data_IF_886780397563
#
_entry.id   IF_886780397563
#
_cell.length_a   1.000
_cell.length_b   1.000
_cell.length_c   1.000
_cell.angle_alpha   90.00
_cell.angle_beta   90.00
_cell.angle_gamma   90.00
#
_symmetry.space_group_name_H-M   'P 1'
#
loop_
_entity.id
_entity.type
_entity.pdbx_description
1 polymer ?
#
# COMPACT_ATOMS: atom_id res chain seq x y z
N UNK A 1 -67.93 26.28 -4.44
CA UNK A 1 -66.68 25.83 -5.29
C UNK A 1 -65.56 25.67 -5.15
N UNK A 2 -65.42 24.18 -6.01
CA UNK A 2 -63.78 23.77 -5.41
C UNK A 2 -63.14 23.97 -6.92
N UNK A 3 -62.04 23.92 -6.61
CA UNK A 3 -60.61 23.59 -7.67
C UNK A 3 -59.18 23.62 -7.08
N UNK A 4 -58.50 22.61 -5.99
CA UNK A 4 -58.43 21.81 -6.60
C UNK A 4 -56.69 21.37 -7.73
N UNK A 5 -55.80 20.67 -7.42
CA UNK A 5 -54.41 20.94 -8.22
C UNK A 5 -53.21 21.82 -8.28
N UNK A 6 -52.24 22.05 -7.33
CA UNK A 6 -51.08 21.02 -7.49
C UNK A 6 -50.58 20.83 -6.82
N UNK A 7 -49.78 19.12 -6.32
CA UNK A 7 -48.81 19.17 -5.51
C UNK A 7 -47.05 19.33 -6.23
N UNK A 8 -46.15 19.89 -5.69
CA UNK A 8 -45.03 19.25 -5.40
C UNK A 8 -43.90 20.49 -4.23
N UNK A 9 -43.91 20.07 -3.71
CA UNK A 9 -42.60 18.98 -2.94
C UNK A 9 -41.80 20.39 -2.61
N UNK A 10 -40.86 20.41 -1.32
CA UNK A 10 -40.04 20.98 -1.24
C UNK A 10 -38.82 20.69 -1.23
N UNK A 11 -37.76 20.40 -2.19
CA UNK A 11 -37.08 19.74 -2.40
C UNK A 11 -36.24 20.43 -4.01
N UNK A 12 -35.71 21.35 -3.85
CA UNK A 12 -34.61 22.17 -4.60
C UNK A 12 -33.46 22.75 -4.66
N UNK A 13 -33.06 22.27 -2.52
CA UNK A 13 -31.61 22.47 -1.76
C UNK A 13 -30.59 21.17 -1.86
N UNK A 14 -30.69 20.14 -2.49
CA UNK A 14 -29.88 18.74 -2.82
C UNK A 14 -29.48 19.19 -3.95
N UNK A 15 -28.47 19.99 -4.47
CA UNK A 15 -27.85 19.50 -5.53
C UNK A 15 -26.09 21.32 -5.27
N UNK A 16 -25.46 20.24 -5.42
CA UNK A 16 -23.95 21.11 -5.31
C UNK A 16 -22.97 20.50 -4.21
N UNK A 17 -23.08 19.82 -3.50
CA UNK A 17 -22.07 19.13 -3.00
C UNK A 17 -20.90 17.36 -3.48
N UNK A 18 -21.39 17.56 -4.85
CA UNK A 18 -20.22 16.23 -5.58
C UNK A 18 -19.06 16.73 -5.35
N UNK A 19 -18.25 17.28 -3.88
CA UNK A 19 -16.59 17.00 -3.74
C UNK A 19 -16.17 15.77 -4.43
N UNK A 20 -15.33 16.05 -5.80
CA UNK A 20 -14.78 15.06 -6.70
C UNK A 20 -13.66 14.41 -5.10
N UNK A 21 -14.17 13.22 -4.87
CA UNK A 21 -13.04 13.17 -4.11
C UNK A 21 -12.09 12.17 -4.95
N UNK A 22 -10.89 13.05 -5.72
CA UNK A 22 -9.50 12.98 -5.76
C UNK A 22 -8.51 12.43 -4.53
N UNK A 23 -8.99 10.76 -4.87
CA UNK A 23 -7.66 10.02 -4.29
C UNK A 23 -6.50 10.16 -5.08
N UNK A 24 -5.72 10.63 -4.41
CA UNK A 24 -4.31 11.08 -4.70
C UNK A 24 -3.80 9.92 -4.85
N UNK A 25 -2.87 9.00 -5.31
CA UNK A 25 -1.94 8.35 -5.82
C UNK A 25 -0.36 9.21 -5.15
N UNK A 26 0.12 8.41 -3.90
CA UNK A 26 1.35 8.84 -3.98
C UNK A 26 1.99 9.01 -5.16
N UNK A 27 3.65 9.57 -5.11
CA UNK A 27 4.14 10.27 -6.07
C UNK A 27 4.51 8.85 -6.91
N UNK A 28 5.08 7.94 -5.75
CA UNK A 28 5.89 6.88 -6.81
C UNK A 28 4.92 5.80 -7.37
N UNK A 29 3.31 5.69 -6.84
CA UNK A 29 2.49 5.11 -7.68
C UNK A 29 2.11 5.86 -8.68
N UNK A 30 2.66 6.94 -9.45
CA UNK A 30 1.99 7.48 -10.55
C UNK A 30 2.36 6.34 -11.77
N UNK A 31 3.31 5.32 -11.68
CA UNK A 31 3.02 4.56 -12.76
C UNK A 31 2.60 3.55 -12.93
N UNK A 32 1.65 2.93 -11.59
CA UNK A 32 0.68 2.14 -11.49
C UNK A 32 -0.51 3.03 -11.51
N UNK A 33 -1.85 1.97 -12.80
CA UNK A 33 -3.08 2.19 -13.35
C UNK A 33 -3.90 2.39 -12.08
N UNK A 34 -3.63 1.47 -10.77
CA UNK A 34 -4.36 1.48 -10.01
C UNK A 34 -3.53 1.19 -8.33
N UNK A 35 -3.88 1.98 -7.24
CA UNK A 35 -3.37 0.92 -6.02
C UNK A 35 -3.48 -0.29 -5.86
N UNK A 36 -4.01 -0.74 -6.38
CA UNK A 36 -3.89 -2.74 -6.57
C UNK A 36 -2.51 -3.25 -6.71
N UNK A 37 -2.35 -2.41 -8.15
CA UNK A 37 -1.13 -2.88 -8.97
C UNK A 37 0.14 -2.08 -8.46
N UNK A 38 0.37 -1.22 -7.66
CA UNK A 38 1.19 -0.96 -6.96
C UNK A 38 1.59 -1.89 -5.59
N UNK A 39 0.35 -1.69 -5.07
CA UNK A 39 0.97 -2.49 -3.68
C UNK A 39 1.25 -4.16 -3.87
N UNK A 40 0.50 -5.00 -5.18
CA UNK A 40 0.81 -6.40 -5.60
C UNK A 40 2.98 -6.15 -6.18
N UNK A 41 2.92 -4.94 -7.08
CA UNK A 41 4.02 -4.64 -7.11
C UNK A 41 5.35 -4.79 -6.06
N UNK A 42 5.03 -3.74 -5.06
CA UNK A 42 5.80 -3.71 -3.77
C UNK A 42 5.92 -5.13 -3.01
N UNK A 43 4.54 -5.94 -2.82
CA UNK A 43 4.80 -7.29 -2.31
C UNK A 43 5.31 -8.18 -3.29
N UNK A 44 5.75 -8.19 -3.86
CA UNK A 44 6.15 -9.50 -4.41
C UNK A 44 7.67 -8.48 -4.60
N UNK A 45 8.00 -7.72 -5.07
CA UNK A 45 8.95 -7.05 -4.41
C UNK A 45 9.88 -7.59 -2.87
N UNK A 46 9.59 -7.11 -2.40
CA UNK A 46 9.32 -7.70 -0.88
C UNK A 46 10.21 -9.03 -0.59
N UNK A 47 8.75 -9.67 -0.97
CA UNK A 47 8.87 -11.25 -1.27
C UNK A 47 10.01 -11.64 -2.21
N UNK A 48 10.76 -11.57 -2.75
CA UNK A 48 12.23 -11.71 -3.45
C UNK A 48 13.09 -11.52 -3.15
N UNK A 49 13.00 -9.89 -2.03
CA UNK A 49 14.16 -9.73 -1.51
C UNK A 49 14.31 -10.85 -0.33
N UNK A 50 13.02 -10.89 0.40
CA UNK A 50 13.31 -12.00 1.15
C UNK A 50 13.50 -13.82 1.03
N UNK A 51 13.00 -13.59 0.15
CA UNK A 51 13.33 -15.17 -0.64
C UNK A 51 15.14 -15.10 -0.42
N UNK A 52 15.44 -13.87 -1.10
CA UNK A 52 17.15 -14.27 -1.62
C UNK A 52 18.13 -14.16 -0.27
N UNK A 53 17.13 -13.28 0.67
CA UNK A 53 18.00 -13.23 2.12
C UNK A 53 17.89 -14.84 2.52
N UNK A 54 17.16 -15.71 2.46
CA UNK A 54 17.01 -16.41 3.13
C UNK A 54 18.00 -17.81 2.60
N UNK A 55 18.88 -17.48 1.38
CA UNK A 55 19.34 -18.82 0.57
C UNK A 55 20.39 -18.13 0.80
N UNK A 56 20.85 -16.58 1.22
CA UNK A 56 22.79 -16.16 1.41
C UNK A 56 22.89 -16.77 2.82
N UNK A 57 23.79 -17.44 2.61
CA UNK A 57 25.24 -17.96 3.49
C UNK A 57 25.66 -16.61 4.73
N UNK A 58 25.25 -17.23 5.53
CA UNK A 58 25.52 -15.62 7.25
C UNK A 58 26.63 -15.55 6.94
N UNK A 59 27.49 -16.66 6.55
CA UNK A 59 29.25 -16.27 6.54
C UNK A 59 29.39 -15.29 5.80
N UNK A 60 28.99 -15.16 4.63
CA UNK A 60 29.54 -13.92 3.56
C UNK A 60 28.39 -12.94 3.92
N UNK A 61 28.30 -12.55 4.85
CA UNK A 61 27.82 -11.13 4.89
C UNK A 61 28.59 -10.71 6.29
N UNK A 62 29.01 -9.48 5.40
CA UNK A 62 30.39 -8.44 5.96
C UNK A 62 29.64 -7.60 7.12
N UNK A 63 28.73 -7.66 7.47
CA UNK A 63 27.95 -6.75 8.62
C UNK A 63 26.49 -7.40 8.85
N UNK A 64 26.71 -8.58 9.57
CA UNK A 64 24.94 -9.08 10.01
C UNK A 64 23.84 -8.29 10.54
N UNK A 65 24.90 -7.33 11.53
CA UNK A 65 23.45 -6.66 12.45
C UNK A 65 23.00 -5.69 11.73
N UNK A 66 23.99 -5.35 10.75
CA UNK A 66 23.05 -4.06 10.19
C UNK A 66 22.22 -4.51 9.05
N UNK A 67 22.21 -5.60 8.23
CA UNK A 67 21.46 -6.70 7.75
C UNK A 67 19.78 -6.99 8.54
N UNK A 68 20.50 -6.92 9.41
CA UNK A 68 19.18 -7.50 10.21
C UNK A 68 18.43 -6.62 10.60
N UNK A 69 18.87 -5.21 10.95
CA UNK A 69 18.28 -4.24 11.69
C UNK A 69 17.63 -3.80 10.10
N UNK A 70 18.34 -3.92 8.98
CA UNK A 70 16.78 -3.16 7.83
C UNK A 70 16.41 -4.24 7.12
N UNK A 71 16.22 -5.41 7.51
CA UNK A 71 15.29 -6.28 7.26
C UNK A 71 14.16 -6.17 8.43
N UNK A 72 14.90 -6.30 9.63
CA UNK A 72 12.94 -5.67 10.94
C UNK A 72 12.61 -4.38 9.76
N UNK A 73 13.14 -3.30 9.62
CA UNK A 73 12.67 -2.07 9.19
C UNK A 73 12.34 -2.31 8.09
N UNK A 74 12.61 -2.88 7.22
CA UNK A 74 11.77 -3.51 6.28
C UNK A 74 10.29 -4.24 6.66
N UNK A 75 10.50 -5.26 7.12
CA UNK A 75 9.28 -5.91 8.21
C UNK A 75 8.28 -5.07 8.54
N UNK A 76 8.53 -3.93 9.75
CA UNK A 76 7.96 -3.16 10.14
C UNK A 76 6.63 -2.20 9.11
N UNK A 77 7.93 -2.06 8.06
CA UNK A 77 7.39 -0.70 7.52
C UNK A 77 6.43 -1.93 6.50
N UNK A 78 6.39 -2.75 5.81
CA UNK A 78 5.62 -3.01 4.69
C UNK A 78 4.45 -4.38 5.91
N UNK A 79 4.54 -4.21 7.31
CA UNK A 79 3.52 -5.10 8.55
C UNK A 79 2.08 -4.86 7.51
N UNK A 80 1.54 -3.64 7.10
CA UNK A 80 0.51 -3.55 6.57
C UNK A 80 -0.22 -3.78 5.62
N UNK A 81 0.77 -3.69 4.48
CA UNK A 81 0.97 -4.02 2.70
C UNK A 81 0.81 -5.74 3.35
N UNK A 82 1.51 -6.77 4.17
CA UNK A 82 1.42 -8.59 4.20
C UNK A 82 -0.04 -8.62 4.97
N UNK A 83 -0.20 -7.64 5.56
CA UNK A 83 -1.76 -7.82 6.30
C UNK A 83 -3.34 -7.58 5.03
N UNK A 84 -2.62 -6.59 4.56
CA UNK A 84 -3.64 -6.30 3.38
C UNK A 84 -3.75 -7.35 1.84
N UNK A 85 -2.27 -8.18 2.21
CA UNK A 85 -2.19 -9.12 0.94
C UNK A 85 -2.78 -10.33 1.44
N UNK A 86 -2.46 -10.84 2.72
CA UNK A 86 -3.16 -11.51 3.18
C UNK A 86 -4.35 -11.67 3.04
N UNK A 87 -5.43 -10.65 3.65
CA UNK A 87 -7.30 -10.74 3.18
C UNK A 87 -7.66 -10.33 2.49
N UNK A 88 -7.15 -9.86 1.22
CA UNK A 88 -7.16 -10.02 -0.13
C UNK A 88 -6.99 -11.38 -1.11
N UNK A 89 -5.71 -12.16 -0.68
CA UNK A 89 -5.97 -13.17 -0.98
C UNK A 89 -7.16 -14.53 -0.12
N UNK A 90 -7.88 -14.02 1.24
CA UNK A 90 -8.51 -14.96 1.90
C UNK A 90 -9.90 -14.38 1.45
N UNK A 91 -10.31 -13.22 0.52
CA UNK A 91 -11.13 -12.54 0.26
C UNK A 91 -12.25 -12.10 1.39
N UNK A 92 -11.42 -11.90 2.56
CA UNK A 92 -11.89 -11.06 3.43
C UNK A 92 -12.78 -9.61 3.02
N UNK A 93 -13.00 -9.02 3.70
CA UNK A 93 -13.66 -8.01 3.53
C UNK A 93 -12.91 -6.58 4.48
N UNK A 94 -12.21 -5.79 3.42
CA UNK A 94 -11.56 -4.65 4.40
C UNK A 94 -12.13 -3.22 4.36
N UNK A 95 -12.39 -3.07 5.67
CA UNK A 95 -13.16 -1.83 5.50
C UNK A 95 -12.39 -0.31 5.49
N UNK A 96 -12.72 0.45 4.74
CA UNK A 96 -12.09 1.79 4.18
C UNK A 96 -11.07 2.74 4.77
N UNK A 97 -11.10 2.35 5.81
CA UNK A 97 -9.98 3.19 6.76
C UNK A 97 -8.48 2.56 6.87
N UNK A 98 -8.47 0.81 6.61
CA UNK A 98 -7.61 0.39 7.12
C UNK A 98 -6.94 0.47 5.06
N UNK A 99 -7.71 0.10 3.62
CA UNK A 99 -7.19 0.50 2.95
C UNK A 99 -6.15 1.81 2.73
N UNK A 100 -7.20 2.94 3.20
CA UNK A 100 -6.44 4.24 3.12
C UNK A 100 -4.96 4.44 3.95
N UNK A 101 -5.41 3.56 4.96
CA UNK A 101 -3.93 3.08 5.92
C UNK A 101 -2.87 2.72 5.46
N UNK A 102 -3.44 1.60 4.11
CA UNK A 102 -2.38 0.85 3.66
C UNK A 102 -1.85 1.53 2.52
N UNK A 103 -2.67 2.49 1.61
CA UNK A 103 -2.15 3.54 1.13
C UNK A 103 -1.63 4.48 1.40
N UNK A 104 -1.32 4.77 2.74
CA UNK A 104 -0.51 6.15 3.02
C UNK A 104 0.53 5.23 3.32
N UNK A 105 0.80 3.88 4.28
CA UNK A 105 2.26 3.32 4.30
C UNK A 105 3.08 2.74 3.12
N UNK A 106 2.15 2.37 2.05
CA UNK A 106 3.03 1.74 0.65
C UNK A 106 4.13 2.27 0.54
N UNK A 107 4.20 3.38 0.56
CA UNK A 107 5.97 4.43 -0.04
C UNK A 107 6.89 4.34 0.75
N UNK A 108 6.20 4.29 2.16
CA UNK A 108 7.54 3.65 3.45
C UNK A 108 8.06 1.98 2.76
N UNK A 109 6.99 1.08 2.94
CA UNK A 109 7.42 0.02 2.52
C UNK A 109 8.17 0.01 1.62
N UNK A 110 8.21 0.57 0.50
CA UNK A 110 8.46 0.66 -0.89
C UNK A 110 10.46 0.91 -0.75
N UNK A 111 10.73 1.74 -0.11
CA UNK A 111 11.36 2.75 0.29
C UNK A 111 12.69 1.75 1.07
N UNK A 112 11.67 1.04 2.19
CA UNK A 112 12.88 0.10 3.30
C UNK A 112 13.18 -1.26 2.26
N UNK A 113 12.41 -1.41 1.53
CA UNK A 113 13.01 -2.91 0.27
C UNK A 113 13.97 -1.89 -0.59
N UNK A 114 14.11 -1.10 -0.79
CA UNK A 114 14.82 -0.23 -1.89
C UNK A 114 16.60 -0.24 -0.98
N UNK A 115 16.45 0.07 0.15
CA UNK A 115 17.07 0.27 1.15
C UNK A 115 17.63 -0.66 1.74
N UNK A 116 17.63 -1.83 1.84
CA UNK A 116 17.69 -3.28 2.21
C UNK A 116 18.42 -3.96 1.17
N UNK A 117 17.76 -3.90 -0.39
CA UNK A 117 18.20 -4.33 -1.43
C UNK A 117 19.38 -3.47 -2.34
N UNK A 118 19.98 -2.23 -1.80
CA UNK A 118 20.89 -1.41 -1.41
C UNK A 118 22.00 -2.23 -1.24
N UNK A 119 21.85 -2.90 0.18
CA UNK A 119 23.04 -3.38 0.88
C UNK A 119 23.51 -4.25 0.49
N UNK A 120 22.51 -5.17 -0.05
CA UNK A 120 22.36 -6.81 -0.23
C UNK A 120 23.46 -6.44 -1.91
N UNK A 121 23.23 -5.42 -2.71
CA UNK A 121 23.77 -5.43 -3.87
C UNK A 121 25.02 -5.02 -3.33
N UNK A 122 25.43 -4.22 -2.87
CA UNK A 122 27.06 -4.13 -2.23
C UNK A 122 27.56 -4.85 -1.44
N UNK A 123 27.00 -6.23 -1.15
CA UNK A 123 27.75 -7.33 -0.54
C UNK A 123 28.47 -8.28 -1.62
N UNK A 124 28.00 -8.47 -2.75
CA UNK A 124 28.46 -9.47 -4.30
C UNK A 124 29.68 -8.01 -4.64
N UNK A 125 30.49 -7.71 -4.39
CA UNK A 125 31.01 -6.99 -5.08
C UNK A 125 32.51 -7.30 -4.35
#
# INVERSE_FOLDING_TARGET
>A
MVFSGYKTFPIAAIVLLQAAACSTLPASARQYDNFTEYAEAVFRHQNDLSSRLMMIDPDMLPDNDSLEMAEEAMNDACHLLNEYAERESSGESMGLFFKREVQASIENCDLKIQSLEAMLTGIGK
#
